data_IF_144729548800
#
_entry.id   IF_144729548800
#
_cell.length_a   1.000
_cell.length_b   1.000
_cell.length_c   1.000
_cell.angle_alpha   90.00
_cell.angle_beta   90.00
_cell.angle_gamma   90.00
#
_symmetry.space_group_name_H-M   'P 1'
#
loop_
_entity.id
_entity.type
_entity.pdbx_description
1 polymer ?
#
# COMPACT_ATOMS: atom_id res chain seq x y z
N UNK A 1 13.64 7.58 5.11
CA UNK A 1 12.27 8.27 5.44
C UNK A 1 12.53 9.43 6.19
N UNK A 2 13.49 9.26 7.16
CA UNK A 2 13.40 10.20 8.46
C UNK A 2 14.37 10.94 7.98
N UNK A 3 15.42 10.93 7.25
CA UNK A 3 15.71 12.59 6.73
C UNK A 3 14.98 13.36 5.84
N UNK A 4 14.30 13.11 5.21
CA UNK A 4 12.87 13.83 3.92
C UNK A 4 11.94 14.47 5.07
N UNK A 5 11.32 13.33 5.88
CA UNK A 5 9.98 13.92 7.43
C UNK A 5 11.24 15.06 7.62
N UNK A 6 12.27 15.16 8.34
CA UNK A 6 12.85 15.92 9.06
C UNK A 6 12.93 17.61 8.43
N UNK A 7 13.73 16.78 7.02
CA UNK A 7 13.35 18.39 6.03
C UNK A 7 12.26 19.23 5.81
N UNK A 8 10.92 18.16 5.83
CA UNK A 8 9.60 19.05 5.18
C UNK A 8 9.33 19.67 6.93
N UNK A 9 9.45 19.05 7.90
CA UNK A 9 9.17 19.69 9.32
C UNK A 9 10.07 20.76 9.18
N UNK A 10 11.37 21.36 9.28
CA UNK A 10 11.77 22.24 8.96
C UNK A 10 11.63 23.02 8.41
N UNK A 11 11.42 22.97 7.26
CA UNK A 11 10.82 23.74 6.08
C UNK A 11 9.19 24.40 6.54
N UNK A 12 8.42 23.47 7.07
CA UNK A 12 6.76 23.53 7.62
C UNK A 12 7.38 24.75 9.05
N UNK A 13 8.20 24.72 9.62
CA UNK A 13 8.28 25.37 10.69
C UNK A 13 8.58 26.63 10.68
N UNK A 14 9.64 26.50 9.32
CA UNK A 14 10.37 27.93 8.57
C UNK A 14 9.12 29.05 8.49
N UNK A 15 8.46 27.90 7.58
CA UNK A 15 7.14 28.70 6.59
C UNK A 15 6.04 29.42 8.14
N UNK A 16 6.33 29.10 9.19
CA UNK A 16 5.03 29.58 9.99
C UNK A 16 6.08 31.16 10.85
N UNK A 17 7.20 30.92 10.54
CA UNK A 17 8.17 32.34 11.08
C UNK A 17 7.34 33.53 10.28
N UNK A 18 7.93 34.90 10.78
CA UNK A 18 7.68 35.81 10.41
C UNK A 18 8.83 35.80 9.00
N UNK A 19 10.15 35.30 8.89
CA UNK A 19 10.59 35.67 7.76
C UNK A 19 9.95 34.66 6.82
N UNK A 20 9.35 33.67 6.45
CA UNK A 20 8.74 32.87 6.29
C UNK A 20 9.73 31.90 4.99
N UNK A 21 9.21 31.65 4.10
CA UNK A 21 9.83 30.36 3.14
C UNK A 21 10.23 31.50 1.64
N UNK A 22 11.52 31.32 1.31
CA UNK A 22 11.99 31.54 -0.07
C UNK A 22 11.38 31.19 -0.92
N UNK A 23 11.35 31.34 -2.22
CA UNK A 23 10.51 30.86 -3.07
C UNK A 23 11.62 29.56 -3.87
N UNK A 24 12.91 29.51 -3.34
CA UNK A 24 13.50 28.10 -3.37
C UNK A 24 13.03 27.28 -2.42
N UNK A 25 12.86 27.66 -1.30
CA UNK A 25 12.43 26.84 -0.39
C UNK A 25 11.28 26.12 -0.60
N UNK A 26 10.05 26.89 -0.99
CA UNK A 26 9.14 26.49 -1.27
C UNK A 26 9.19 25.79 -2.35
N UNK A 27 9.78 25.73 -3.42
CA UNK A 27 10.42 24.41 -4.64
C UNK A 27 10.73 23.42 -4.04
N UNK A 28 11.55 23.81 -2.91
CA UNK A 28 12.61 22.39 -2.14
C UNK A 28 10.80 21.51 -1.30
N UNK A 29 10.33 22.73 -1.02
CA UNK A 29 9.20 21.78 0.03
C UNK A 29 8.28 21.38 -0.77
N UNK A 30 7.72 21.80 -1.81
CA UNK A 30 6.94 21.20 -2.99
C UNK A 30 7.49 19.89 -3.21
N UNK A 31 9.02 19.96 -3.76
CA UNK A 31 8.99 18.50 -4.61
C UNK A 31 9.32 17.16 -3.20
N UNK A 32 10.34 17.56 -2.28
CA UNK A 32 9.88 17.05 -0.60
C UNK A 32 8.82 16.38 -0.27
N UNK A 33 7.55 17.10 -0.45
CA UNK A 33 6.44 16.63 -0.07
C UNK A 33 5.68 15.59 -0.98
N UNK A 34 6.23 15.56 -2.44
CA UNK A 34 5.74 14.95 -3.34
C UNK A 34 6.36 13.81 -3.74
N UNK A 35 7.41 13.51 -3.37
CA UNK A 35 8.55 12.05 -2.96
C UNK A 35 7.84 11.21 -1.71
N UNK A 36 7.24 12.21 -0.46
CA UNK A 36 6.30 11.82 0.45
C UNK A 36 5.34 10.70 0.34
N UNK A 37 4.84 11.58 -0.74
CA UNK A 37 3.10 10.96 -1.02
C UNK A 37 3.06 9.99 -1.84
N UNK A 38 4.42 10.32 -3.13
CA UNK A 38 4.72 8.92 -3.64
C UNK A 38 5.13 7.53 -3.15
N UNK A 39 5.85 7.67 -2.14
CA UNK A 39 6.10 6.96 -0.96
C UNK A 39 5.23 6.62 -0.21
N UNK A 40 4.48 7.42 0.12
CA UNK A 40 3.67 6.96 0.83
C UNK A 40 2.17 6.46 0.73
N UNK A 41 2.10 6.57 -0.72
CA UNK A 41 1.03 5.95 -1.09
C UNK A 41 1.54 4.47 -1.39
N UNK A 42 2.35 3.92 -1.68
CA UNK A 42 3.28 2.37 -1.72
C UNK A 42 2.76 1.51 -0.68
N UNK A 43 2.97 2.12 0.47
CA UNK A 43 2.81 1.45 2.20
C UNK A 43 1.27 1.60 1.98
N UNK A 44 0.55 2.76 1.68
CA UNK A 44 -1.06 2.75 2.19
C UNK A 44 -1.96 2.31 1.00
N UNK A 45 -1.22 2.14 -0.33
CA UNK A 45 -2.02 0.79 -1.27
C UNK A 45 -1.74 -0.90 -0.13
N UNK A 46 -0.92 -1.24 0.27
CA UNK A 46 -0.58 -2.71 0.97
C UNK A 46 -2.11 -2.42 2.57
N UNK A 47 -1.61 -1.17 2.85
CA UNK A 47 -2.08 -1.24 4.66
C UNK A 47 -4.52 -1.17 3.76
N UNK A 48 -4.65 -0.84 2.95
CA UNK A 48 -5.82 -0.89 1.72
C UNK A 48 -6.35 -2.57 1.39
N UNK A 49 -4.91 -3.07 1.17
CA UNK A 49 -5.43 -4.35 0.77
C UNK A 49 -5.84 -5.69 1.89
N UNK A 50 -5.37 -5.02 3.32
CA UNK A 50 -5.26 -5.91 4.34
C UNK A 50 -6.56 -5.34 5.28
N UNK A 51 -6.87 -4.33 4.67
CA UNK A 51 -8.09 -3.47 5.76
C UNK A 51 -9.71 -4.13 5.26
N UNK A 52 -10.51 -3.60 6.14
CA UNK A 52 -11.94 -4.00 5.89
C UNK A 52 -12.15 -2.40 6.29
N UNK A 53 -13.12 -1.71 5.85
CA UNK A 53 -14.29 -0.61 6.07
C UNK A 53 -15.01 -0.72 6.57
N UNK A 54 -15.68 -0.78 7.53
CA UNK A 54 -17.15 -0.63 8.42
C UNK A 54 -17.86 0.45 8.81
N UNK A 55 -19.23 0.71 8.23
CA UNK A 55 -19.70 1.97 8.75
C UNK A 55 -20.16 1.77 10.62
N UNK A 56 -20.33 2.89 11.08
CA UNK A 56 -21.36 3.04 12.55
C UNK A 56 -21.84 2.39 12.14
N UNK A 57 -22.75 1.42 11.56
CA UNK A 57 -23.97 0.79 11.44
C UNK A 57 -23.72 -0.73 11.34
N UNK A 58 -21.88 -1.12 11.14
CA UNK A 58 -21.42 -2.11 10.64
C UNK A 58 -21.65 -3.07 9.65
N UNK A 59 -22.01 -2.18 8.58
CA UNK A 59 -22.10 -2.48 7.36
C UNK A 59 -20.79 -2.61 6.83
N UNK A 60 -20.06 -3.29 5.75
CA UNK A 60 -18.90 -3.44 5.09
C UNK A 60 -19.28 -2.83 4.02
N UNK A 61 -18.24 -1.37 3.95
CA UNK A 61 -18.52 -0.21 3.05
C UNK A 61 -17.15 -0.56 2.18
N UNK A 62 -16.08 -1.37 2.09
CA UNK A 62 -15.36 -1.21 1.72
C UNK A 62 -15.77 -1.43 0.15
N UNK A 63 -14.72 -0.57 -0.72
CA UNK A 63 -15.28 0.02 -1.94
C UNK A 63 -15.08 -1.44 -2.74
N UNK A 64 -16.04 -1.59 -3.99
CA UNK A 64 -16.18 -2.53 -4.80
C UNK A 64 -14.73 -2.76 -5.47
N UNK A 65 -14.17 -1.84 -5.86
CA UNK A 65 -12.79 -1.48 -6.97
C UNK A 65 -11.92 -2.59 -5.81
N UNK A 66 -11.91 -1.85 -4.16
CA UNK A 66 -10.33 -2.75 -3.69
C UNK A 66 -10.91 -3.76 -3.67
N UNK A 67 -12.36 -4.59 -3.03
CA UNK A 67 -12.62 -5.99 -2.80
C UNK A 67 -12.13 -7.12 -4.28
N UNK A 68 -12.30 -6.60 -5.86
CA UNK A 68 -11.83 -6.78 -6.32
C UNK A 68 -10.42 -7.10 -6.53
N UNK A 69 -9.50 -5.84 -6.46
CA UNK A 69 -8.00 -5.98 -6.25
C UNK A 69 -7.45 -6.85 -5.46
N UNK A 70 -8.02 -7.15 -4.14
CA UNK A 70 -7.53 -7.83 -3.13
C UNK A 70 -8.17 -9.64 -3.79
N UNK A 71 -9.22 -9.63 -4.09
CA UNK A 71 -9.50 -11.22 -4.39
C UNK A 71 -8.00 -11.58 -5.62
N UNK A 72 -8.33 -10.46 -6.46
CA UNK A 72 -7.12 -11.06 -7.93
C UNK A 72 -5.70 -10.96 -6.86
N UNK A 73 -5.46 -10.46 -6.22
CA UNK A 73 -3.46 -10.60 -5.74
C UNK A 73 -3.58 -12.28 -4.97
N UNK A 74 -4.92 -12.58 -4.31
CA UNK A 74 -5.02 -13.78 -3.46
C UNK A 74 -5.11 -14.95 -4.14
N UNK A 75 -5.42 -14.84 -5.22
CA UNK A 75 -5.82 -15.70 -6.63
C UNK A 75 -4.36 -15.99 -6.90
N UNK A 76 -3.51 -14.36 -7.41
CA UNK A 76 -2.23 -15.02 -8.00
C UNK A 76 -1.34 -15.43 -6.78
N UNK A 77 -1.42 -15.05 -5.36
CA UNK A 77 -0.52 -16.08 -4.32
C UNK A 77 -1.03 -17.76 -4.30
N UNK A 78 -2.66 -17.66 -4.40
CA UNK A 78 -2.65 -18.88 -4.77
C UNK A 78 -1.96 -20.12 -5.65
N UNK A 79 -2.18 -19.49 -6.62
CA UNK A 79 -1.72 -19.82 -8.20
C UNK A 79 0.28 -20.01 -7.83
N UNK A 80 0.14 -18.88 -7.30
CA UNK A 80 1.77 -19.01 -7.26
C UNK A 80 2.52 -20.28 -6.29
N UNK A 81 1.19 -20.20 -5.05
CA UNK A 81 1.96 -21.37 -4.20
C UNK A 81 1.67 -22.79 -4.77
N UNK A 82 0.56 -23.01 -5.44
CA UNK A 82 0.17 -24.24 -6.15
C UNK A 82 1.37 -24.69 -7.21
N UNK A 83 1.81 -23.63 -7.89
CA UNK A 83 2.69 -24.08 -8.92
C UNK A 83 4.50 -23.99 -8.63
N UNK A 84 4.78 -23.13 -7.26
CA UNK A 84 5.29 -23.77 -6.40
C UNK A 84 5.71 -25.01 -5.47
N UNK A 85 4.41 -25.80 -5.22
CA UNK A 85 4.19 -26.66 -4.72
C UNK A 85 4.40 -27.97 -5.85
N UNK A 86 5.13 -28.62 -5.77
CA UNK A 86 5.11 -29.42 -6.56
C UNK A 86 3.79 -30.97 -6.31
N UNK A 87 2.28 -30.23 -6.61
CA UNK A 87 0.80 -30.71 -6.07
C UNK A 87 -0.18 -31.32 -7.08
N UNK A 88 -0.36 -31.81 -7.62
CA UNK A 88 -1.26 -32.38 -8.45
C UNK A 88 -2.68 -33.06 -7.85
N UNK A 89 -4.13 -32.12 -8.74
CA UNK A 89 -5.23 -32.65 -7.95
C UNK A 89 -5.40 -33.63 -9.24
N UNK A 90 -5.80 -34.20 -8.65
CA UNK A 90 -6.31 -36.05 -8.46
C UNK A 90 -7.98 -35.96 -9.17
N UNK A 91 -8.65 -36.38 -9.87
CA UNK A 91 -9.87 -36.91 -10.06
C UNK A 91 -11.02 -36.87 -9.48
N UNK A 92 -10.67 -37.73 -7.83
CA UNK A 92 -11.39 -37.94 -7.14
C UNK A 92 -11.61 -36.47 -5.76
N UNK A 93 -10.97 -35.24 -6.82
CA UNK A 93 -10.65 -33.84 -5.93
C UNK A 93 -9.71 -34.01 -5.00
N UNK A 94 -8.90 -34.51 -4.63
CA UNK A 94 -7.44 -35.46 -3.85
C UNK A 94 -6.85 -33.93 -3.64
N UNK A 95 -5.55 -33.80 -3.26
CA UNK A 95 -4.49 -33.20 -3.72
C UNK A 95 -3.22 -34.17 -3.34
N UNK A 96 -2.56 -34.48 -4.28
CA UNK A 96 -1.52 -35.13 -3.70
C UNK A 96 0.22 -34.07 -4.61
N UNK A 97 1.44 -35.48 -3.85
CA UNK A 97 2.85 -34.41 -4.56
C UNK A 97 2.92 -35.11 -5.67
N UNK A 98 3.51 -34.32 -6.87
CA UNK A 98 3.88 -34.65 -7.84
C UNK A 98 5.49 -35.91 -8.16
N UNK A 99 5.80 -36.08 -6.88
CA UNK A 99 7.18 -37.09 -7.09
C UNK A 99 6.64 -38.56 -5.93
N UNK A 100 5.57 -39.06 -5.61
CA UNK A 100 4.73 -40.12 -5.19
C UNK A 100 5.34 -40.86 -6.92
#
# INVERSE_FOLDING_TARGET
MDKLLQRINELARKSKTEIGLTAEEKAEQKDLRQQYIQNFRGTFNEILLNSTVYDPEGTDVTPEKLKKVQRQANLEKAQEILASRNITFLEDGTIARKED
#
